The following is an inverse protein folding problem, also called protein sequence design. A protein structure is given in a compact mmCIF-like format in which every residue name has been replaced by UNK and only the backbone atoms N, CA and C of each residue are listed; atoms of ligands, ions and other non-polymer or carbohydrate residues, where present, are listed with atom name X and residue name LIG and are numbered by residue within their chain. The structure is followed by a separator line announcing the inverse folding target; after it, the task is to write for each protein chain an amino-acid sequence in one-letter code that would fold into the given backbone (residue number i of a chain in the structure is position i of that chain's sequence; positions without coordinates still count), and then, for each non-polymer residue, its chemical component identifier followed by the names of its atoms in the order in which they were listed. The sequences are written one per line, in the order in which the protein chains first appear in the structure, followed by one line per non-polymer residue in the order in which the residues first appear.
data_IF_292920435711
#
_entry.id   IF_292920435711
#
_cell.length_a   1.000
_cell.length_b   1.000
_cell.length_c   1.000
_cell.angle_alpha   90.00
_cell.angle_beta   90.00
_cell.angle_gamma   90.00
#
_symmetry.space_group_name_H-M   'P 1'
#
loop_
_entity.id
_entity.type
_entity.pdbx_description
1 polymer ?
#
# COMPACT_ATOMS: atom_id res chain seq x y z
N UNK A 1 14.73 1.68 -12.52
CA UNK A 1 13.73 1.34 -11.67
C UNK A 1 13.17 -0.07 -12.78
N UNK A 2 13.28 -1.25 -12.61
CA UNK A 2 12.61 -1.84 -13.15
C UNK A 2 10.86 -1.74 -13.08
N UNK A 3 10.16 -1.09 -14.45
CA UNK A 3 8.39 -0.96 -13.95
C UNK A 3 7.94 -2.68 -13.74
N UNK A 4 7.78 -2.66 -12.29
CA UNK A 4 6.65 -4.13 -11.97
C UNK A 4 5.28 -3.80 -12.54
N UNK A 5 5.15 -4.11 -13.83
CA UNK A 5 3.77 -4.40 -14.06
C UNK A 5 2.73 -5.19 -12.47
N UNK A 6 2.19 -4.22 -12.02
CA UNK A 6 1.24 -5.21 -10.90
C UNK A 6 0.01 -5.16 -11.71
N UNK A 7 -1.06 -6.25 -11.52
CA UNK A 7 -2.00 -6.55 -11.83
C UNK A 7 -3.06 -5.86 -10.50
N UNK A 8 -4.32 -5.28 -11.24
CA UNK A 8 -5.23 -4.49 -10.12
C UNK A 8 -5.75 -5.39 -9.63
N UNK A 9 -6.55 -6.66 -9.85
CA UNK A 9 -6.83 -8.07 -9.06
C UNK A 9 -6.18 -8.40 -7.83
N UNK A 10 -4.64 -8.00 -8.12
CA UNK A 10 -3.95 -8.36 -7.00
C UNK A 10 -3.88 -7.43 -5.54
N UNK A 11 -3.74 -5.93 -6.53
CA UNK A 11 -3.70 -4.66 -5.40
C UNK A 11 -5.45 -5.01 -4.27
N UNK A 12 -6.15 -4.99 -5.49
CA UNK A 12 -7.24 -5.08 -4.81
C UNK A 12 -8.07 -5.93 -3.72
N UNK A 13 -7.62 -7.68 -3.97
CA UNK A 13 -7.81 -8.24 -3.25
C UNK A 13 -7.38 -8.47 -1.38
N UNK A 14 -6.24 -7.71 -1.50
CA UNK A 14 -5.47 -7.63 -0.08
C UNK A 14 -5.52 -6.71 0.62
N UNK A 15 -7.03 -5.50 0.19
CA UNK A 15 -7.00 -4.90 1.26
C UNK A 15 -7.04 -4.53 2.38
N UNK A 16 -6.68 -3.99 3.43
CA UNK A 16 -7.21 -3.42 4.91
C UNK A 16 -8.51 -3.03 4.89
N UNK A 17 -9.03 -4.09 5.79
CA UNK A 17 -10.57 -3.06 6.43
C UNK A 17 -10.63 -1.62 7.24
N UNK A 18 -10.88 -0.48 7.13
CA UNK A 18 -10.38 0.47 7.36
C UNK A 18 -10.24 0.78 9.04
N UNK A 19 -11.39 -0.19 9.68
CA UNK A 19 -11.25 -0.51 11.43
C UNK A 19 -9.43 -0.74 11.44
N UNK A 20 -8.87 -2.15 10.39
CA UNK A 20 -7.78 -2.36 10.72
C UNK A 20 -6.50 -1.43 11.16
N UNK A 21 -7.10 -0.59 9.74
CA UNK A 21 -6.06 1.08 9.55
C UNK A 21 -5.97 1.64 10.96
N UNK A 22 -6.85 2.38 10.88
CA UNK A 22 -7.21 3.29 12.26
C UNK A 22 -6.58 2.81 13.80
N UNK A 23 -7.13 1.47 13.91
CA UNK A 23 -6.38 0.93 15.06
C UNK A 23 -4.52 0.20 14.87
N UNK A 24 -4.09 -0.32 13.42
CA UNK A 24 -2.54 -0.07 13.44
C UNK A 24 -1.91 1.05 12.86
N UNK A 25 -2.17 2.05 12.86
CA UNK A 25 -1.71 2.92 11.84
C UNK A 25 -0.45 3.61 12.43
N UNK A 26 -0.24 3.26 13.66
CA UNK A 26 0.81 3.85 14.16
C UNK A 26 2.34 2.75 13.92
N UNK A 27 1.42 1.56 13.91
CA UNK A 27 2.41 0.30 13.62
C UNK A 27 2.64 0.50 11.99
N UNK A 28 1.94 0.97 11.36
CA UNK A 28 2.74 1.09 9.70
C UNK A 28 4.09 1.70 9.31
N UNK A 29 4.39 1.58 8.31
CA UNK A 29 5.70 2.30 8.13
C UNK A 29 5.48 3.67 7.79
N UNK A 30 6.33 4.41 8.40
CA UNK A 30 6.45 6.41 8.71
C UNK A 30 6.49 6.78 7.42
N UNK A 31 6.92 6.51 6.92
CA UNK A 31 6.42 6.92 4.81
C UNK A 31 5.06 6.92 4.54
N UNK A 32 4.72 5.25 5.08
CA UNK A 32 2.93 5.04 4.43
C UNK A 32 2.18 6.02 5.15
N UNK A 33 2.52 6.01 6.53
CA UNK A 33 1.78 7.31 7.20
C UNK A 33 2.11 8.22 6.88
N UNK A 34 3.15 8.68 7.02
CA UNK A 34 3.11 10.23 6.17
C UNK A 34 2.39 10.64 5.07
N UNK A 35 2.37 9.68 4.19
CA UNK A 35 2.08 9.68 2.69
C UNK A 35 0.31 9.73 3.19
N UNK A 36 -0.21 8.29 3.49
CA UNK A 36 -1.38 8.42 3.96
C UNK A 36 -2.14 9.82 4.51
N UNK A 37 -1.41 10.31 5.52
CA UNK A 37 -2.10 11.59 5.81
C UNK A 37 -2.26 12.87 4.84
N UNK A 38 -0.85 12.89 3.65
CA UNK A 38 -0.90 13.67 3.27
C UNK A 38 -1.68 13.63 1.72
N UNK A 39 -2.29 12.74 1.64
CA UNK A 39 -3.30 12.29 0.44
C UNK A 39 -4.79 12.31 0.96
N UNK A 40 -4.95 11.79 2.05
CA UNK A 40 -6.41 11.82 2.49
C UNK A 40 -6.32 13.10 2.73
N UNK A 41 -5.57 14.60 3.71
CA UNK A 41 -5.88 15.80 3.18
C UNK A 41 -6.03 16.61 1.91
N UNK A 42 -5.84 16.05 1.32
CA UNK A 42 -6.60 16.50 -0.55
C UNK A 42 -7.51 15.90 -0.51
N UNK A 43 -8.53 15.29 0.57
CA UNK A 43 -9.47 14.76 -0.37
C UNK A 43 -9.24 13.57 -1.17
N UNK A 44 -8.65 12.92 -1.07
CA UNK A 44 -8.57 11.76 -1.91
C UNK A 44 -9.10 10.36 -1.24
N UNK A 45 -9.60 9.68 -1.98
CA UNK A 45 -10.01 8.36 -1.22
C UNK A 45 -8.81 7.10 -1.95
N UNK A 46 -8.66 6.78 -0.07
CA UNK A 46 -6.83 6.11 -0.22
C UNK A 46 -7.70 4.52 0.08
N UNK A 47 -6.70 3.51 0.16
CA UNK A 47 -6.30 2.17 0.73
C UNK A 47 -5.30 1.14 0.91
N UNK A 48 -5.25 0.96 1.93
CA UNK A 48 -4.33 0.48 2.26
C UNK A 48 -4.20 -1.17 2.25
N UNK A 49 -2.97 -1.79 1.57
CA UNK A 49 -2.86 -3.37 1.79
C UNK A 49 -1.87 -3.66 1.74
N UNK A 50 -1.83 -5.25 2.03
CA UNK A 50 -0.79 -5.66 2.75
C UNK A 50 -0.68 -7.13 1.75
N UNK A 51 0.20 -7.61 1.53
CA UNK A 51 0.27 -9.06 0.44
C UNK A 51 1.65 -9.52 0.79
N UNK A 52 1.96 -10.71 0.70
CA UNK A 52 3.48 -11.53 0.61
C UNK A 52 4.61 -10.57 -0.63
N UNK A 53 4.02 -10.48 -1.80
CA UNK A 53 4.51 -9.76 -3.04
C UNK A 53 5.08 -8.59 -3.18
N UNK A 54 4.43 -7.70 -2.66
CA UNK A 54 4.56 -5.95 -2.46
C UNK A 54 4.42 -5.52 -0.85
N UNK A 55 4.37 -6.61 0.23
CA UNK A 55 4.42 -5.86 1.40
C UNK A 55 3.46 -5.01 1.48
N UNK A 56 3.53 -4.16 2.32
CA UNK A 56 2.65 -3.06 2.48
C UNK A 56 1.88 -1.56 1.20
N UNK A 57 1.18 -1.85 1.14
CA UNK A 57 1.39 -0.73 -0.49
C UNK A 57 -0.19 -0.09 -0.10
N UNK A 58 0.16 1.06 -0.83
CA UNK A 58 -1.00 2.20 -0.92
C UNK A 58 -1.74 2.80 -2.43
N UNK A 59 -2.91 2.05 -2.40
CA UNK A 59 -4.00 2.55 -3.13
C UNK A 59 -4.94 4.03 -3.26
N UNK A 60 -4.84 4.37 -4.39
CA UNK A 60 -5.72 5.59 -4.42
C UNK A 60 -6.86 5.35 -5.18
N UNK A 61 -8.03 5.23 -5.23
CA UNK A 61 -9.51 4.63 -5.93
C UNK A 61 -9.88 6.17 -6.13
N UNK A 62 -10.30 5.75 -7.46
CA UNK A 62 -11.10 6.84 -8.25
C UNK A 62 -12.86 6.32 -8.42
N UNK A 63 -13.42 7.70 -8.84
CA UNK A 63 -14.95 7.17 -9.16
C UNK A 63 -15.53 6.38 -9.71
N UNK A 64 -14.34 6.10 -11.35
CA UNK A 64 -14.31 5.23 -12.13
C UNK A 64 -14.01 3.57 -12.09
N UNK A 65 -14.13 3.09 -10.65
CA UNK A 65 -13.40 2.22 -10.31
C UNK A 65 -11.68 2.20 -10.90
N UNK A 66 -10.62 3.06 -11.36
CA UNK A 66 -9.80 2.75 -11.46
C UNK A 66 -8.95 2.96 -10.13
N UNK A 67 -8.10 2.34 -9.82
CA UNK A 67 -7.48 2.28 -8.68
C UNK A 67 -5.63 2.20 -8.75
N UNK A 68 -4.75 3.07 -8.45
CA UNK A 68 -3.84 4.14 -8.83
C UNK A 68 -2.64 3.50 -7.68
N UNK A 69 -1.43 2.54 -7.78
CA UNK A 69 -0.93 2.39 -6.94
C UNK A 69 0.45 3.40 -6.82
N UNK A 70 0.22 4.36 -5.15
CA UNK A 70 0.91 5.37 -4.84
C UNK A 70 2.18 5.04 -4.62
N UNK A 71 1.87 3.82 -3.84
CA UNK A 71 3.64 3.65 -2.76
C UNK A 71 2.99 1.92 -2.55
N UNK A 72 4.60 1.53 -2.40
CA UNK A 72 4.52 0.15 -2.05
C UNK A 72 5.75 -0.23 -1.51
N UNK A 73 6.02 -1.33 -0.32
CA UNK A 73 7.11 -1.58 0.35
C UNK A 73 7.36 -2.96 1.21
N UNK A 74 8.63 -3.75 0.66
CA UNK A 74 8.20 -5.21 0.81
C UNK A 74 9.26 -4.86 1.98
N UNK A 75 9.26 -4.76 3.50
CA UNK A 75 9.70 -5.27 4.76
C UNK A 75 9.83 -6.44 4.70
N UNK A 76 9.13 -7.51 4.21
CA UNK A 76 9.12 -8.98 4.18
C UNK A 76 10.62 -9.79 3.92
N UNK A 77 10.40 -9.50 2.68
CA UNK A 77 11.80 -9.82 1.92
C UNK A 77 12.65 -8.76 1.74
N UNK A 78 12.93 -7.52 2.28
CA UNK A 78 14.25 -7.04 2.93
C UNK A 78 15.41 -7.43 3.35
N UNK A 79 14.82 -8.65 4.40
CA UNK A 79 15.29 -9.23 5.49
C UNK A 79 15.86 -10.73 4.61
N UNK A 80 15.80 -11.23 3.53
CA UNK A 80 16.23 -12.50 2.99
C UNK A 80 16.44 -12.18 1.49
N UNK A 81 17.37 -11.83 1.17
CA UNK A 81 18.55 -11.55 0.06
C UNK A 81 19.64 -11.48 0.14
N UNK A 82 20.39 -11.94 1.68
CA UNK A 82 22.24 -12.18 1.19
C UNK A 82 21.75 -13.62 0.26
N UNK A 83 22.22 -13.14 -0.80
CA UNK A 83 22.59 -14.14 -1.81
C UNK A 83 24.05 -14.68 -1.79
N UNK A 84 24.51 -15.37 -1.54
CA UNK A 84 26.18 -15.78 -1.21
C UNK A 84 26.95 -15.45 -2.07
#
# INVERSE_FOLDING_TARGET
MKVKKIQRSLLTKNLLPDIIIERTFYNLPKVLQQLYREKKSQGLQLSIGLDTDLGFYLLKKDSFHSVELLWWENRFFARKVSVA
#
